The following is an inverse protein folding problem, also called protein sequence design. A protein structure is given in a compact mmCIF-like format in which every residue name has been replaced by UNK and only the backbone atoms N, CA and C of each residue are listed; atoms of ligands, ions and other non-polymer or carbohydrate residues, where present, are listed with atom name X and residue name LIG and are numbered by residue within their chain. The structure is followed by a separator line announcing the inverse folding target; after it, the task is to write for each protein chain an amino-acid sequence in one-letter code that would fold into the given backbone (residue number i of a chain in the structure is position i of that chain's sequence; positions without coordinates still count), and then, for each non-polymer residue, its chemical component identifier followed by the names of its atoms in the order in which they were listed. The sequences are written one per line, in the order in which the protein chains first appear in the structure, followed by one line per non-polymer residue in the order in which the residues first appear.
data_IF_735726808076
#
_entry.id   IF_735726808076
#
_cell.length_a   1.000
_cell.length_b   1.000
_cell.length_c   1.000
_cell.angle_alpha   90.00
_cell.angle_beta   90.00
_cell.angle_gamma   90.00
#
_symmetry.space_group_name_H-M   'P 1'
#
loop_
_entity.id
_entity.type
_entity.pdbx_description
1 polymer ?
#
# COMPACT_ATOMS: atom_id res chain seq x y z
N UNK A 1 7.63 -20.35 -0.19
CA UNK A 1 7.38 -19.45 -1.45
C UNK A 1 6.71 -18.24 -1.87
N UNK A 2 7.17 -17.56 -2.59
CA UNK A 2 6.86 -16.09 -2.96
C UNK A 2 5.33 -16.33 -3.89
N UNK A 3 4.26 -15.01 -3.18
CA UNK A 3 3.46 -14.88 -4.01
C UNK A 3 3.34 -13.96 -5.17
N UNK A 4 4.30 -12.73 -4.50
CA UNK A 4 4.54 -11.40 -5.15
C UNK A 4 6.01 -11.08 -5.09
N UNK A 5 6.48 -10.91 -6.18
CA UNK A 5 7.52 -10.13 -6.96
C UNK A 5 7.32 -8.66 -7.52
N UNK A 6 7.80 -7.59 -6.89
CA UNK A 6 8.28 -6.49 -7.49
C UNK A 6 9.27 -5.92 -7.66
N UNK A 7 9.51 -6.31 -8.86
CA UNK A 7 11.15 -5.95 -9.54
C UNK A 7 11.65 -5.27 -10.16
N UNK A 8 12.81 -4.68 -10.08
CA UNK A 8 14.06 -3.84 -10.80
C UNK A 8 13.00 -2.52 -10.63
N UNK A 9 12.79 -2.29 -9.04
CA UNK A 9 12.49 -0.93 -8.84
C UNK A 9 13.33 -0.42 -7.59
N UNK A 10 13.37 1.12 -7.73
CA UNK A 10 14.48 1.74 -7.08
C UNK A 10 13.07 1.52 -5.49
N UNK A 11 13.64 1.10 -4.57
CA UNK A 11 13.11 0.43 -3.42
C UNK A 11 13.70 1.54 -2.23
N UNK A 12 12.78 2.32 -1.59
CA UNK A 12 12.93 3.19 -0.71
C UNK A 12 13.11 2.13 0.87
N UNK A 13 14.39 1.89 1.82
CA UNK A 13 14.94 1.16 2.77
C UNK A 13 14.89 2.37 3.83
N UNK A 14 14.80 2.05 5.25
CA UNK A 14 15.42 2.54 6.10
C UNK A 14 17.07 3.10 6.12
N UNK A 15 17.97 2.57 5.07
CA UNK A 15 19.09 2.81 5.09
C UNK A 15 19.20 3.68 3.65
N UNK A 16 18.48 3.89 3.01
CA UNK A 16 17.88 4.52 1.84
C UNK A 16 17.85 4.09 0.56
N UNK A 17 17.76 4.34 -0.61
CA UNK A 17 17.06 3.85 -1.74
C UNK A 17 18.49 3.24 -2.70
N UNK A 18 17.60 1.88 -2.60
CA UNK A 18 18.91 0.40 -3.15
C UNK A 18 17.86 0.14 -4.60
N UNK A 19 18.44 -0.58 -5.34
CA UNK A 19 18.08 -1.35 -6.75
C UNK A 19 17.56 -2.70 -6.08
N UNK A 20 16.63 -3.04 -5.71
CA UNK A 20 16.10 -4.40 -5.21
C UNK A 20 14.93 -5.00 -6.24
N UNK A 21 14.90 -6.45 -5.49
CA UNK A 21 13.25 -6.67 -5.83
C UNK A 21 12.92 -6.84 -4.40
N UNK A 22 11.51 -7.17 -4.78
CA UNK A 22 10.82 -7.04 -3.08
C UNK A 22 10.01 -8.38 -3.17
N UNK A 23 10.61 -9.11 -2.35
CA UNK A 23 9.36 -10.53 -2.25
C UNK A 23 8.35 -11.05 -1.35
N UNK A 24 7.23 -11.01 -1.52
CA UNK A 24 5.85 -10.72 -0.49
C UNK A 24 5.59 -12.14 -0.62
N UNK A 25 5.17 -12.83 0.35
CA UNK A 25 4.58 -13.75 1.27
C UNK A 25 3.29 -13.59 2.09
N UNK A 26 2.36 -13.91 1.56
CA UNK A 26 1.13 -13.21 2.16
C UNK A 26 1.08 -12.58 2.13
N UNK A 27 0.58 -11.31 3.87
CA UNK A 27 1.05 -10.21 3.78
C UNK A 27 2.36 -9.42 4.31
N UNK A 28 3.32 -10.30 4.24
CA UNK A 28 4.22 -10.28 4.68
C UNK A 28 5.81 -9.67 3.50
N UNK A 29 6.45 -9.05 3.70
CA UNK A 29 7.79 -8.38 3.33
C UNK A 29 8.72 -9.35 2.93
N UNK A 30 9.08 -10.61 2.82
CA UNK A 30 9.70 -11.68 2.96
C UNK A 30 11.54 -11.69 2.69
N UNK A 31 11.40 -10.85 1.57
CA UNK A 31 12.72 -10.44 1.19
C UNK A 31 13.17 -9.44 0.43
N UNK A 32 14.44 -8.94 0.93
CA UNK A 32 14.81 -8.06 -0.47
C UNK A 32 16.01 -8.48 -0.98
N UNK A 33 16.02 -8.45 -2.47
CA UNK A 33 17.30 -9.02 -2.84
C UNK A 33 17.58 -8.22 -4.02
N UNK A 34 18.48 -8.68 -4.79
CA UNK A 34 19.29 -8.53 -5.78
C UNK A 34 18.37 -8.19 -7.43
N UNK A 35 18.96 -7.79 -8.00
CA UNK A 35 17.50 -7.98 -9.08
C UNK A 35 17.87 -9.07 -9.73
N UNK A 36 16.67 -9.64 -10.34
CA UNK A 36 16.47 -10.99 -11.07
C UNK A 36 17.00 -12.51 -10.08
N UNK A 37 17.21 -12.42 -8.86
CA UNK A 37 17.73 -13.38 -8.02
C UNK A 37 16.37 -14.26 -6.97
N UNK A 38 15.22 -13.38 -7.28
CA UNK A 38 14.29 -13.98 -6.53
C UNK A 38 13.73 -15.12 -7.63
N UNK A 39 13.67 -16.29 -6.93
CA UNK A 39 12.75 -17.56 -7.33
C UNK A 39 11.40 -16.93 -7.84
N UNK A 40 10.85 -17.41 -8.76
CA UNK A 40 9.46 -16.88 -9.59
C UNK A 40 8.89 -18.78 -9.77
N UNK A 41 7.92 -19.17 -9.00
CA UNK A 41 7.14 -19.92 -9.69
C UNK A 41 6.16 -19.52 -10.90
N UNK A 42 6.32 -20.40 -11.87
CA UNK A 42 5.16 -19.74 -12.88
C UNK A 42 3.65 -19.75 -12.67
N UNK A 43 3.61 -20.88 -11.64
CA UNK A 43 2.12 -21.35 -11.48
C UNK A 43 1.33 -20.41 -10.41
N UNK A 44 2.05 -20.06 -9.42
CA UNK A 44 1.87 -19.09 -8.40
C UNK A 44 2.87 -17.93 -7.70
N UNK A 45 3.74 -17.33 -8.45
CA UNK A 45 4.31 -16.12 -8.26
C UNK A 45 4.22 -15.06 -9.68
N UNK A 46 3.24 -14.01 -8.71
CA UNK A 46 3.09 -12.62 -9.50
C UNK A 46 4.24 -11.70 -9.44
N UNK A 47 4.41 -11.39 -10.48
CA UNK A 47 5.51 -10.69 -10.62
C UNK A 47 5.08 -9.28 -11.76
N UNK A 48 5.77 -7.61 -10.70
CA UNK A 48 5.26 -6.67 -11.09
C UNK A 48 6.56 -5.92 -11.57
N UNK A 49 6.34 -5.64 -12.67
CA UNK A 49 7.72 -5.24 -13.04
C UNK A 49 7.39 -3.49 -12.84
N UNK A 50 8.56 -3.28 -11.78
CA UNK A 50 8.43 -1.61 -11.30
C UNK A 50 10.02 -1.25 -12.08
N UNK A 51 10.10 -1.05 -13.18
CA UNK A 51 11.88 -0.61 -13.68
C UNK A 51 11.20 0.78 -13.94
N UNK A 52 11.90 1.57 -13.51
CA UNK A 52 11.77 2.83 -13.31
C UNK A 52 11.12 3.76 -12.32
N UNK A 53 10.44 3.06 -11.42
CA UNK A 53 9.66 3.39 -10.86
C UNK A 53 10.08 3.40 -9.76
N UNK A 54 9.74 4.13 -8.67
CA UNK A 54 10.26 4.33 -6.83
C UNK A 54 9.42 3.08 -6.25
N UNK A 55 9.59 2.49 -4.91
CA UNK A 55 9.12 1.42 -4.69
C UNK A 55 8.64 1.84 -3.04
N UNK A 56 8.05 1.98 -2.54
CA UNK A 56 7.91 2.28 -1.04
C UNK A 56 7.07 1.60 -0.45
N UNK A 57 6.83 2.03 0.54
CA UNK A 57 5.39 1.45 1.86
C UNK A 57 4.40 2.42 1.21
N UNK A 58 3.18 2.27 1.31
CA UNK A 58 2.10 2.61 1.36
C UNK A 58 1.60 4.15 2.72
N UNK A 59 1.39 5.20 2.68
CA UNK A 59 0.99 5.67 3.28
C UNK A 59 0.10 5.90 3.95
N UNK A 60 0.62 6.38 5.30
CA UNK A 60 -0.55 5.90 6.13
C UNK A 60 -1.04 7.45 6.56
N UNK A 61 -2.43 7.21 6.79
CA UNK A 61 -3.27 8.58 7.53
C UNK A 61 -3.68 8.47 8.98
N UNK A 62 -3.10 8.79 9.71
CA UNK A 62 -3.09 8.97 11.23
C UNK A 62 -4.51 9.66 11.41
N UNK A 63 -5.38 9.81 10.97
CA UNK A 63 -6.80 11.17 11.41
C UNK A 63 -7.58 11.21 10.04
N UNK A 64 -8.64 10.11 10.34
CA UNK A 64 -9.69 10.28 9.55
C UNK A 64 -11.01 10.07 10.52
N UNK A 65 -12.14 10.44 9.72
CA UNK A 65 -13.12 10.04 10.44
C UNK A 65 -14.33 9.31 9.47
N UNK A 66 -14.96 8.48 9.58
CA UNK A 66 -15.16 7.40 8.88
C UNK A 66 -17.01 7.36 9.53
N UNK A 67 -18.35 7.13 8.75
CA UNK A 67 -19.48 7.25 8.93
C UNK A 67 -19.56 8.20 10.03
N UNK A 68 -18.88 9.19 10.02
CA UNK A 68 -19.30 10.21 11.24
C UNK A 68 -20.26 11.46 11.50
N UNK A 69 -20.89 11.67 11.82
CA UNK A 69 -22.42 12.60 11.69
C UNK A 69 -22.12 13.81 12.02
N UNK A 70 -21.96 14.91 11.58
CA UNK A 70 -21.88 16.22 11.93
C UNK A 70 -23.18 17.08 11.57
N UNK A 71 -23.52 17.57 12.50
CA UNK A 71 -24.65 18.44 12.45
C UNK A 71 -24.69 19.54 12.27
N UNK A 72 -25.36 20.29 11.14
CA UNK A 72 -24.77 21.62 10.41
C UNK A 72 -25.32 22.82 11.50
N UNK A 73 -25.55 23.87 10.84
CA UNK A 73 -26.17 25.36 12.15
C UNK A 73 -27.37 24.93 11.71
N UNK A 74 -27.88 24.56 10.48
CA UNK A 74 -29.24 24.47 10.19
C UNK A 74 -30.34 22.95 10.45
N UNK A 75 -29.19 22.38 11.34
CA UNK A 75 -29.83 21.58 11.87
C UNK A 75 -29.43 19.89 11.25
N UNK A 76 -29.21 20.24 10.01
CA UNK A 76 -29.26 19.36 8.81
C UNK A 76 -28.24 18.19 8.95
N UNK A 77 -27.90 16.90 9.29
CA UNK A 77 -27.09 16.42 9.51
C UNK A 77 -25.77 15.86 8.38
N UNK A 78 -24.81 15.81 8.40
CA UNK A 78 -23.58 15.62 7.49
C UNK A 78 -22.92 14.34 7.80
N UNK A 79 -22.89 13.04 6.88
CA UNK A 79 -22.13 12.08 7.07
C UNK A 79 -20.90 11.96 6.30
N UNK A 80 -19.75 11.47 6.68
CA UNK A 80 -18.22 11.08 5.90
C UNK A 80 -18.99 9.94 5.31
N UNK A 81 -17.84 9.45 4.24
CA UNK A 81 -18.31 8.83 3.09
C UNK A 81 -17.55 7.02 4.65
N UNK A 82 -18.24 6.04 4.46
CA UNK A 82 -17.91 4.97 4.95
C UNK A 82 -16.49 4.01 4.74
N UNK A 83 -16.11 3.28 5.23
CA UNK A 83 -14.56 2.57 5.23
C UNK A 83 -14.03 1.95 3.46
N UNK A 84 -15.52 1.48 2.72
CA UNK A 84 -14.95 1.01 1.49
C UNK A 84 -14.82 1.89 0.59
N UNK A 85 -15.52 3.25 0.83
CA UNK A 85 -15.18 4.24 -0.59
C UNK A 85 -14.12 4.73 -0.04
N UNK A 86 -13.87 5.06 0.91
CA UNK A 86 -12.42 5.55 1.81
C UNK A 86 -11.49 5.29 1.40
N UNK A 87 -11.50 3.70 1.44
CA UNK A 87 -10.24 2.75 1.38
C UNK A 87 -9.93 2.68 -0.13
N UNK A 88 -10.85 2.62 -1.25
CA UNK A 88 -11.05 2.37 -2.35
C UNK A 88 -10.14 3.86 -2.71
N UNK A 89 -10.47 5.06 -2.04
CA UNK A 89 -10.12 6.12 -2.74
C UNK A 89 -8.81 6.54 -2.33
N UNK A 90 -8.22 5.84 -0.96
CA UNK A 90 -6.79 6.12 -0.41
C UNK A 90 -6.34 5.48 -1.34
N UNK A 91 -6.29 4.43 -1.77
CA UNK A 91 -5.77 3.42 -2.14
C UNK A 91 -4.81 3.97 -3.60
N UNK A 92 -5.43 4.87 -4.61
CA UNK A 92 -5.59 5.59 -5.72
C UNK A 92 -4.41 6.44 -5.51
N UNK A 93 -4.31 7.02 -4.11
CA UNK A 93 -3.53 7.83 -3.96
C UNK A 93 -2.42 7.01 -2.99
N UNK A 94 -2.23 6.32 -2.91
CA UNK A 94 -0.95 5.64 -2.12
C UNK A 94 -1.34 5.23 -1.22
N UNK A 95 -2.15 5.29 -0.13
CA UNK A 95 -2.26 5.23 1.40
C UNK A 95 -3.05 4.11 1.35
N UNK A 96 -2.15 3.41 2.14
CA UNK A 96 -2.59 2.29 1.48
C UNK A 96 -2.90 1.52 3.87
N UNK A 97 -2.80 2.57 4.73
CA UNK A 97 -3.68 2.20 6.04
C UNK A 97 -4.21 3.56 6.53
N UNK A 98 -5.17 3.59 7.22
CA UNK A 98 -5.36 4.74 8.09
C UNK A 98 -6.31 4.52 9.63
N UNK A 99 -6.08 5.70 10.41
CA UNK A 99 -6.93 5.37 11.67
C UNK A 99 -8.23 6.25 11.82
N UNK A 100 -9.13 5.50 12.20
CA UNK A 100 -10.53 6.40 12.26
C UNK A 100 -10.20 6.51 13.59
N UNK A 101 -10.57 8.33 13.95
CA UNK A 101 -10.97 8.75 14.91
C UNK A 101 -12.30 9.18 15.56
N UNK A 102 -12.57 8.13 16.06
CA UNK A 102 -14.04 8.10 16.80
C UNK A 102 -14.61 9.45 17.46
#
# INVERSE_FOLDING_TARGET
MLDLIIRGGNVVTPEGVISCDVGIAGETIAALAAPGTLPVEPSSTHVIDATGHIVMPGGIDPHVHLHHVWIKPDGTPLVTAGPEQVGRAALFGGTTTFIDIA
#
